data_IF_307604191888
#
_entry.id   IF_307604191888
#
_cell.length_a   1.000
_cell.length_b   1.000
_cell.length_c   1.000
_cell.angle_alpha   90.00
_cell.angle_beta   90.00
_cell.angle_gamma   90.00
#
_symmetry.space_group_name_H-M   'P 1'
#
loop_
_entity.id
_entity.type
_entity.pdbx_description
1 polymer ?
#
# COMPACT_ATOMS: atom_id res chain seq x y z
N UNK A 1 9.15 46.81 12.22
CA UNK A 1 7.38 47.05 13.35
C UNK A 1 6.77 47.06 12.21
N UNK A 2 5.56 46.68 11.85
CA UNK A 2 3.96 46.26 11.48
C UNK A 2 4.67 46.09 9.83
N UNK A 3 2.90 45.51 9.05
CA UNK A 3 2.17 43.92 9.62
C UNK A 3 1.96 43.65 8.54
N UNK A 4 1.83 41.87 9.00
CA UNK A 4 0.89 41.38 7.72
C UNK A 4 0.01 41.08 6.59
N UNK A 5 0.76 40.52 5.81
CA UNK A 5 -0.59 39.60 5.03
C UNK A 5 -0.24 38.03 4.57
N UNK A 6 -0.86 37.29 5.25
CA UNK A 6 -0.85 36.05 5.00
C UNK A 6 -1.85 35.87 4.04
N UNK A 7 -1.78 35.75 2.93
CA UNK A 7 -2.77 35.16 1.78
C UNK A 7 -2.71 34.37 1.78
N UNK A 8 -3.81 33.17 2.70
CA UNK A 8 -4.46 32.12 2.19
C UNK A 8 -4.98 31.89 0.99
N UNK A 9 -4.37 32.08 -0.31
CA UNK A 9 -4.83 30.96 -1.55
C UNK A 9 -5.45 30.07 -1.03
N UNK A 10 -6.71 29.75 -0.54
CA UNK A 10 -7.29 28.44 -0.99
C UNK A 10 -7.45 28.07 -2.97
N UNK A 11 -6.92 27.99 -2.86
CA UNK A 11 -7.20 27.37 -4.48
C UNK A 11 -7.94 25.79 -4.35
N UNK A 12 -9.59 26.28 -4.30
CA UNK A 12 -10.40 25.07 -4.35
C UNK A 12 -10.93 25.01 -6.17
N UNK A 13 -9.64 24.25 -6.53
CA UNK A 13 -9.92 23.34 -7.67
C UNK A 13 -11.09 22.11 -7.12
N UNK A 14 -12.41 23.07 -7.63
CA UNK A 14 -13.54 21.83 -7.51
C UNK A 14 -12.88 21.38 -9.25
N UNK A 15 -12.38 20.23 -9.48
CA UNK A 15 -12.28 19.86 -10.99
C UNK A 15 -12.51 18.60 -11.13
N UNK A 16 -13.70 18.29 -11.81
CA UNK A 16 -14.09 17.02 -12.21
C UNK A 16 -14.51 16.01 -10.51
N UNK A 17 -16.05 15.58 -11.36
CA UNK A 17 -16.62 14.29 -10.35
C UNK A 17 -15.42 13.26 -10.21
N UNK A 18 -14.95 12.71 -8.86
CA UNK A 18 -15.15 11.98 -8.23
C UNK A 18 -16.19 10.89 -7.95
N UNK A 19 -16.72 10.37 -9.02
CA UNK A 19 -17.35 8.90 -9.07
C UNK A 19 -16.45 8.12 -8.97
N UNK A 20 -15.86 7.45 -7.70
CA UNK A 20 -15.07 6.09 -7.61
C UNK A 20 -16.47 5.25 -8.30
N UNK A 21 -16.78 5.33 -9.49
CA UNK A 21 -17.71 4.41 -9.86
C UNK A 21 -17.08 2.82 -9.48
N UNK A 22 -17.92 1.94 -8.45
CA UNK A 22 -17.50 1.10 -7.92
C UNK A 22 -16.55 0.02 -8.52
N UNK A 23 -14.97 0.60 -8.56
CA UNK A 23 -14.13 -0.40 -8.64
C UNK A 23 -14.11 -1.78 -7.76
N UNK A 24 -14.93 -2.51 -8.64
CA UNK A 24 -14.72 -3.99 -8.20
C UNK A 24 -13.55 -4.21 -7.51
N UNK A 25 -14.05 -4.22 -6.57
CA UNK A 25 -12.59 -4.73 -5.28
C UNK A 25 -12.52 -6.34 -5.85
N UNK A 26 -11.23 -6.50 -5.93
CA UNK A 26 -9.97 -7.54 -6.56
C UNK A 26 -9.70 -7.87 -5.66
N UNK A 27 -9.87 -9.16 -5.78
CA UNK A 27 -9.17 -10.25 -4.79
C UNK A 27 -7.58 -10.82 -5.72
N UNK A 28 -6.25 -10.06 -5.06
CA UNK A 28 -4.66 -10.00 -5.41
C UNK A 28 -4.45 -10.79 -4.39
N UNK A 29 -3.77 -12.03 -5.00
CA UNK A 29 -2.74 -12.34 -3.84
C UNK A 29 -1.23 -12.28 -4.22
N UNK A 30 -0.65 -11.58 -2.90
CA UNK A 30 0.58 -12.00 -2.73
C UNK A 30 1.84 -12.75 -1.69
N UNK A 31 2.71 -12.52 -2.89
CA UNK A 31 3.43 -13.58 -1.76
C UNK A 31 4.73 -13.55 -1.62
N UNK A 32 5.21 -13.96 -0.54
CA UNK A 32 6.66 -13.76 0.20
C UNK A 32 7.62 -14.98 0.82
N UNK A 33 9.01 -14.87 1.06
CA UNK A 33 9.27 -16.21 1.35
C UNK A 33 10.01 -15.61 2.62
N UNK A 34 9.74 -16.84 3.75
CA UNK A 34 11.13 -16.63 4.52
C UNK A 34 11.90 -17.74 4.57
N UNK A 35 12.87 -17.67 5.43
CA UNK A 35 13.42 -19.02 6.04
C UNK A 35 12.91 -19.19 7.68
N UNK A 36 12.29 -20.00 7.93
CA UNK A 36 12.29 -20.73 9.06
C UNK A 36 12.97 -21.81 9.40
N UNK A 37 13.38 -22.20 10.14
CA UNK A 37 14.50 -23.30 10.48
C UNK A 37 15.22 -23.73 9.25
N UNK A 38 16.13 -22.87 8.62
CA UNK A 38 17.10 -23.11 7.72
C UNK A 38 16.10 -23.42 6.39
N UNK A 39 14.48 -23.77 6.09
CA UNK A 39 13.90 -24.09 5.39
C UNK A 39 13.14 -22.58 4.69
N UNK A 40 13.17 -22.66 3.23
CA UNK A 40 12.68 -21.85 2.73
C UNK A 40 10.72 -22.21 2.77
N UNK A 41 10.22 -21.34 3.61
CA UNK A 41 8.62 -20.98 3.38
C UNK A 41 8.06 -19.97 2.61
N UNK A 42 7.29 -20.37 1.79
CA UNK A 42 6.51 -19.68 1.26
C UNK A 42 5.31 -19.11 1.32
N UNK A 43 5.23 -17.83 2.13
CA UNK A 43 3.60 -17.35 2.32
C UNK A 43 2.63 -16.35 1.60
N UNK A 44 1.69 -16.59 1.77
CA UNK A 44 0.55 -16.26 0.70
C UNK A 44 -0.05 -15.29 1.65
N UNK A 45 -0.97 -13.57 1.21
CA UNK A 45 -1.62 -13.21 1.67
C UNK A 45 -2.43 -12.83 0.57
N UNK A 46 -4.05 -12.64 0.98
CA UNK A 46 -4.62 -12.13 -0.03
C UNK A 46 -5.14 -10.87 0.21
N UNK A 47 -5.31 -10.11 -0.75
CA UNK A 47 -5.82 -8.07 -0.27
C UNK A 47 -7.04 -8.24 -1.48
N UNK A 48 -7.93 -7.58 -0.55
CA UNK A 48 -9.35 -7.11 -1.45
C UNK A 48 -8.87 -5.78 -1.62
N UNK A 49 -8.51 -4.96 -2.54
CA UNK A 49 -8.91 -3.72 -2.93
C UNK A 49 -9.31 -3.47 -4.52
N UNK A 50 -9.31 -2.40 -4.66
CA UNK A 50 -9.75 -1.56 -5.68
C UNK A 50 -8.77 -1.71 -7.38
N UNK A 51 -7.17 -1.83 -6.66
CA UNK A 51 -6.04 -1.71 -7.75
C UNK A 51 -5.09 -2.58 -7.22
N UNK A 52 -3.98 -3.10 -8.30
CA UNK A 52 -2.98 -4.13 -7.89
C UNK A 52 -1.94 -3.05 -7.05
N UNK A 53 -2.17 -2.15 -7.12
CA UNK A 53 -1.32 -1.27 -7.13
C UNK A 53 -1.11 -0.39 -5.16
N UNK A 54 -2.96 -0.75 -4.94
CA UNK A 54 -3.40 -0.80 -3.83
C UNK A 54 -2.69 -1.81 -3.25
N UNK A 55 -3.20 -3.43 -3.75
CA UNK A 55 -2.83 -4.41 -3.15
C UNK A 55 -1.31 -4.39 -2.58
N UNK A 56 -0.40 -3.80 -3.83
CA UNK A 56 1.19 -4.11 -3.65
C UNK A 56 1.60 -3.13 -2.42
N UNK A 57 1.11 -1.52 -2.22
CA UNK A 57 1.50 -1.06 -1.58
C UNK A 57 1.05 -1.12 0.13
N UNK A 58 -0.03 -2.01 0.20
CA UNK A 58 -0.30 -2.82 1.74
C UNK A 58 0.69 -3.37 1.54
N UNK A 59 1.09 -4.64 0.92
CA UNK A 59 1.72 -5.45 0.77
C UNK A 59 3.54 -5.12 1.27
N UNK A 60 4.07 -3.53 0.65
CA UNK A 60 5.43 -3.78 0.91
C UNK A 60 5.45 -3.14 2.86
N UNK A 61 4.08 -2.39 3.31
CA UNK A 61 3.61 -2.06 4.14
C UNK A 61 3.93 -3.53 5.45
N UNK A 62 3.67 -4.49 4.63
CA UNK A 62 3.69 -5.76 6.19
C UNK A 62 4.95 -6.27 5.69
N UNK A 63 5.63 -6.14 4.69
CA UNK A 63 6.68 -6.79 4.36
C UNK A 63 7.81 -5.77 5.10
N UNK A 64 7.42 -4.32 5.84
CA UNK A 64 8.23 -3.52 6.44
C UNK A 64 7.85 -4.07 8.04
N UNK A 65 6.72 -4.38 8.25
CA UNK A 65 6.68 -4.82 9.76
C UNK A 65 6.67 -5.69 9.97
N UNK A 66 7.27 -6.96 9.12
CA UNK A 66 8.16 -8.35 9.58
C UNK A 66 9.17 -7.89 9.30
N UNK A 67 10.14 -6.85 8.73
CA UNK A 67 11.73 -7.12 8.73
C UNK A 67 11.91 -5.81 10.13
N UNK A 68 10.66 -5.17 10.69
CA UNK A 68 10.65 -4.63 11.99
C UNK A 68 10.70 -5.63 13.03
N UNK A 69 10.26 -6.90 12.95
CA UNK A 69 10.07 -7.81 13.66
C UNK A 69 11.16 -9.08 13.60
N UNK A 70 12.54 -8.21 12.95
CA UNK A 70 13.66 -9.11 12.72
C UNK A 70 13.57 -10.47 11.55
N UNK A 71 12.30 -10.12 10.43
CA UNK A 71 12.40 -11.38 9.79
C UNK A 71 13.09 -10.77 8.39
N UNK A 72 13.08 -11.74 7.56
CA UNK A 72 14.55 -11.03 6.54
C UNK A 72 13.00 -11.80 5.33
N UNK A 73 11.78 -11.07 5.13
CA UNK A 73 11.07 -11.66 4.12
C UNK A 73 11.46 -11.39 2.71
N UNK A 74 11.19 -12.10 1.59
CA UNK A 74 11.83 -12.23 0.21
C UNK A 74 10.33 -11.73 -0.49
N UNK A 75 10.16 -10.57 -1.13
CA UNK A 75 9.20 -10.67 -2.23
C UNK A 75 9.31 -11.59 -3.08
N UNK A 76 8.23 -11.91 -3.84
CA UNK A 76 8.10 -13.07 -4.67
C UNK A 76 7.08 -12.48 -5.91
N UNK A 77 5.93 -11.73 -5.54
CA UNK A 77 5.06 -11.04 -6.01
C UNK A 77 3.43 -10.70 -5.85
N UNK A 78 3.31 -9.96 -6.93
CA UNK A 78 1.30 -10.05 -6.51
C UNK A 78 0.92 -10.03 -7.69
N UNK A 79 -0.73 -10.74 -8.10
CA UNK A 79 -0.84 -10.96 -9.13
C UNK A 79 -3.30 -11.00 -8.67
#
# INVERSE_FOLDING_TARGET
MKPFVVTCMAAVLLGAGFSPANAAASTYTCSYRLYENGQPVVRRIEYVEATLQAAMARFEAFLADLRAQDKHPQHLGCR
#
